data_IF_638713547867
#
_entry.id   IF_638713547867
#
_cell.length_a   1.000
_cell.length_b   1.000
_cell.length_c   1.000
_cell.angle_alpha   90.00
_cell.angle_beta   90.00
_cell.angle_gamma   90.00
#
_symmetry.space_group_name_H-M   'P 1'
#
loop_
_entity.id
_entity.type
_entity.pdbx_description
1 polymer ?
#
# COMPACT_ATOMS: atom_id res chain seq x y z
N UNK A 1 23.83 -13.23 1.09
CA UNK A 1 22.37 -12.74 0.88
C UNK A 1 21.93 -11.47 0.78
N UNK A 2 21.11 -10.84 -0.03
CA UNK A 2 19.95 -9.26 -0.10
C UNK A 2 19.42 -9.96 0.68
N UNK A 3 19.02 -8.55 1.71
CA UNK A 3 17.71 -7.93 2.37
C UNK A 3 16.41 -8.15 1.31
N UNK A 4 15.90 -9.03 2.31
CA UNK A 4 14.54 -9.06 1.29
C UNK A 4 13.21 -7.69 1.56
N UNK A 5 12.59 -7.19 1.08
CA UNK A 5 11.90 -5.96 0.67
C UNK A 5 10.95 -6.06 2.13
N UNK A 6 10.68 -6.62 2.95
CA UNK A 6 9.82 -6.50 4.23
C UNK A 6 10.79 -6.57 5.14
N UNK A 7 12.49 -6.51 5.36
CA UNK A 7 13.21 -6.65 6.04
C UNK A 7 12.97 -5.11 6.85
N UNK A 8 13.24 -4.67 8.25
CA UNK A 8 13.21 -4.12 9.17
C UNK A 8 13.96 -3.33 8.98
N UNK A 9 15.01 -3.43 8.84
CA UNK A 9 16.03 -1.92 8.51
C UNK A 9 15.71 -1.36 6.71
N UNK A 10 15.66 -2.31 5.98
CA UNK A 10 15.18 -1.63 4.81
C UNK A 10 13.72 -0.61 4.97
N UNK A 11 12.65 -1.24 5.74
CA UNK A 11 11.64 -0.15 6.09
C UNK A 11 11.83 0.61 6.81
N UNK A 12 12.62 0.83 7.51
CA UNK A 12 12.95 1.81 8.77
C UNK A 12 13.73 3.30 7.86
N UNK A 13 15.06 2.91 6.71
CA UNK A 13 15.48 3.93 6.13
C UNK A 13 14.86 4.13 4.93
N UNK A 14 13.41 3.08 4.30
CA UNK A 14 12.60 4.46 3.31
C UNK A 14 11.64 5.32 4.04
N UNK A 15 10.94 4.73 5.39
CA UNK A 15 10.53 6.08 6.08
C UNK A 15 11.11 6.96 6.13
N UNK A 16 12.09 6.79 7.31
CA UNK A 16 13.18 7.75 6.93
C UNK A 16 13.69 8.79 5.92
N UNK A 17 13.66 8.24 4.18
CA UNK A 17 13.99 8.89 3.51
C UNK A 17 12.51 9.69 2.84
N UNK A 18 11.36 9.21 3.14
CA UNK A 18 10.11 9.77 3.18
C UNK A 18 10.04 10.37 4.03
N UNK A 19 9.99 10.56 4.85
CA UNK A 19 9.87 12.00 5.54
C UNK A 19 10.79 13.18 5.90
N UNK A 20 12.20 12.98 5.13
CA UNK A 20 13.28 14.01 4.56
C UNK A 20 13.31 14.66 3.46
N UNK A 21 13.14 13.50 2.66
CA UNK A 21 13.57 13.87 1.37
C UNK A 21 12.70 13.92 0.40
N UNK A 22 11.52 13.06 0.92
CA UNK A 22 10.57 13.11 -0.86
C UNK A 22 9.09 13.37 -0.14
N UNK A 23 8.73 13.42 0.70
CA UNK A 23 7.81 13.84 1.41
C UNK A 23 7.95 15.75 1.22
N UNK A 24 8.56 16.45 2.00
CA UNK A 24 8.38 18.09 1.62
C UNK A 24 8.51 17.71 0.00
N UNK A 25 9.47 17.08 -0.34
CA UNK A 25 9.41 17.51 -2.51
C UNK A 25 8.25 17.75 -2.63
N UNK A 26 7.26 16.46 -2.41
CA UNK A 26 6.08 16.03 -3.16
C UNK A 26 4.93 17.11 -2.43
N UNK A 27 5.07 17.61 -1.15
CA UNK A 27 4.29 18.76 -0.50
C UNK A 27 4.47 20.18 -1.51
N UNK A 28 6.05 20.34 -1.69
CA UNK A 28 5.97 21.23 -2.75
C UNK A 28 5.38 21.38 -3.52
N UNK A 29 5.61 20.25 -4.67
CA UNK A 29 5.13 19.95 -6.00
C UNK A 29 3.44 20.43 -5.72
N UNK A 30 2.62 19.57 -4.67
CA UNK A 30 1.33 19.89 -4.85
C UNK A 30 0.63 21.34 -4.49
N UNK A 31 1.68 22.28 -3.29
CA UNK A 31 1.42 23.88 -3.05
C UNK A 31 1.24 24.36 -4.54
N UNK A 32 2.47 24.33 -5.44
CA UNK A 32 2.91 24.67 -6.99
C UNK A 32 1.63 24.87 -7.70
N UNK A 33 1.23 23.38 -7.63
CA UNK A 33 0.06 23.19 -8.79
C UNK A 33 -1.31 23.32 -8.07
N UNK A 34 -1.56 23.67 -7.10
CA UNK A 34 -2.81 23.94 -6.66
C UNK A 34 -2.73 25.54 -6.23
N UNK A 35 -1.43 26.35 -5.96
CA UNK A 35 -1.53 27.36 -6.16
C UNK A 35 -1.87 28.11 -7.90
N UNK A 36 -1.22 27.44 -8.77
CA UNK A 36 -1.62 27.23 -10.61
C UNK A 36 -3.27 27.26 -10.60
N UNK A 37 -3.92 26.19 -10.09
CA UNK A 37 -5.15 26.21 -10.26
C UNK A 37 -6.07 27.26 -9.43
N UNK A 38 -5.55 27.45 -8.37
CA UNK A 38 -6.24 29.11 -7.80
C UNK A 38 -6.17 30.48 -8.62
N UNK A 39 -4.86 30.16 -9.52
CA UNK A 39 -4.59 31.61 -10.09
C UNK A 39 -5.73 31.16 -11.48
N UNK A 40 -5.76 29.83 -11.83
CA UNK A 40 -6.80 29.94 -13.34
C UNK A 40 -8.24 30.26 -12.65
N UNK A 41 -8.71 29.75 -11.56
CA UNK A 41 -10.27 29.97 -10.87
C UNK A 41 -10.46 31.39 -11.09
N UNK A 42 -9.23 32.04 -10.66
CA UNK A 42 -9.24 33.22 -10.38
C UNK A 42 -9.51 34.38 -11.55
N UNK A 43 -8.80 34.06 -12.66
CA UNK A 43 -9.06 34.52 -13.72
C UNK A 43 -10.17 34.67 -14.52
N UNK A 44 -11.06 35.79 -14.41
CA UNK A 44 -12.48 35.92 -15.20
C UNK A 44 -12.87 35.03 -16.17
N UNK A 45 -13.77 34.37 -16.06
CA UNK A 45 -14.08 33.24 -16.94
C UNK A 45 -14.61 34.57 -18.31
N UNK A 46 -13.12 33.97 -19.58
CA UNK A 46 -13.69 34.78 -20.82
C UNK A 46 -14.95 33.99 -21.34
N UNK A 47 -15.83 34.72 -20.90
CA UNK A 47 -17.43 34.52 -21.39
C UNK A 47 -17.14 35.42 -23.20
N UNK A 48 -16.42 34.08 -24.12
CA UNK A 48 -16.61 34.28 -25.41
C UNK A 48 -17.71 34.14 -25.92
N UNK A 49 -18.58 35.50 -25.87
CA UNK A 49 -19.96 34.66 -26.54
C UNK A 49 -19.35 34.92 -28.51
N UNK A 50 -19.40 33.74 -28.35
CA UNK A 50 -19.04 32.87 -29.81
C UNK A 50 -19.39 31.13 -29.53
N UNK A 51 -20.42 30.99 -29.77
CA UNK A 51 -20.82 29.48 -30.42
C UNK A 51 -19.98 29.44 -31.69
N UNK A 52 -19.31 28.19 -32.05
CA UNK A 52 -18.98 27.71 -33.09
C UNK A 52 -17.13 27.92 -33.05
N UNK A 53 -16.57 27.12 -32.67
CA UNK A 53 -15.22 26.57 -33.57
C UNK A 53 -14.69 25.24 -32.97
N UNK A 54 -15.50 24.45 -33.18
CA UNK A 54 -14.74 22.65 -33.40
C UNK A 54 -13.97 23.12 -34.19
N UNK A 55 -12.54 22.89 -34.75
CA UNK A 55 -12.06 22.05 -35.55
C UNK A 55 -11.63 22.78 -36.73
N UNK A 56 -10.08 23.57 -37.26
CA UNK A 56 -9.22 22.65 -37.50
C UNK A 56 -8.43 24.19 -38.24
N UNK A 57 -7.29 24.04 -38.25
CA UNK A 57 -6.07 23.47 -39.58
C UNK A 57 -4.52 23.57 -39.15
N UNK A 58 -4.17 22.53 -39.33
CA UNK A 58 -2.86 21.98 -39.00
C UNK A 58 -1.83 22.66 -40.15
N UNK A 59 -0.52 22.36 -40.02
CA UNK A 59 0.73 22.06 -40.80
C UNK A 59 1.88 21.90 -40.54
N UNK A 60 2.82 21.45 -39.54
CA UNK A 60 4.29 21.74 -40.06
C UNK A 60 4.11 19.85 -40.08
N UNK A 61 4.14 19.05 -41.50
CA UNK A 61 4.17 17.47 -41.36
C UNK A 61 5.24 16.90 -41.63
N UNK A 62 5.81 16.21 -40.88
CA UNK A 62 6.67 14.72 -41.41
C UNK A 62 6.73 13.67 -40.10
N UNK A 63 6.30 12.92 -39.71
CA UNK A 63 5.82 11.49 -40.48
C UNK A 63 6.88 10.40 -40.59
N UNK A 64 5.88 9.52 -39.14
CA UNK A 64 6.69 8.23 -39.22
C UNK A 64 5.46 7.33 -38.48
N UNK A 65 3.96 6.87 -39.47
CA UNK A 65 3.65 5.53 -38.87
C UNK A 65 4.30 4.84 -38.80
N UNK A 66 4.29 3.98 -37.76
CA UNK A 66 4.27 2.72 -37.55
C UNK A 66 3.23 2.27 -36.18
N UNK A 67 1.97 1.95 -37.02
CA UNK A 67 1.33 0.66 -36.07
C UNK A 67 1.93 -0.86 -36.12
N UNK A 68 2.75 -0.58 -34.46
CA UNK A 68 3.70 -2.01 -34.24
C UNK A 68 3.87 -2.49 -33.24
N UNK A 69 3.22 -2.05 -32.29
CA UNK A 69 3.18 -2.69 -30.82
C UNK A 69 2.21 -3.11 -30.11
N UNK A 70 1.19 -3.50 -30.58
CA UNK A 70 0.26 -4.67 -29.62
C UNK A 70 1.41 -6.00 -29.04
N UNK A 71 1.87 -5.42 -28.00
CA UNK A 71 2.10 -6.39 -26.89
C UNK A 71 0.74 -7.52 -26.46
N UNK A 72 1.14 -8.73 -27.00
CA UNK A 72 0.68 -10.00 -26.59
C UNK A 72 0.92 -10.12 -25.03
N UNK A 73 -0.70 -10.03 -24.84
CA UNK A 73 -0.71 -10.78 -23.34
C UNK A 73 -0.92 -12.43 -23.42
N UNK A 74 0.28 -12.77 -23.01
CA UNK A 74 0.32 -14.20 -22.48
C UNK A 74 -0.74 -14.46 -21.37
N UNK A 75 -1.73 -15.24 -21.91
CA UNK A 75 -2.45 -15.98 -21.02
C UNK A 75 -1.78 -17.26 -20.45
N UNK A 76 -0.67 -16.96 -20.26
CA UNK A 76 -0.32 -18.72 -19.11
C UNK A 76 0.08 -18.64 -17.40
N UNK A 77 -1.09 -19.89 -17.25
CA UNK A 77 -1.31 -20.87 -16.23
C UNK A 77 -1.92 -19.90 -14.74
N UNK A 78 -3.34 -19.74 -15.27
CA UNK A 78 -4.19 -20.27 -13.99
C UNK A 78 -3.51 -21.66 -13.14
N UNK A 79 -2.62 -20.68 -12.00
CA UNK A 79 -2.45 -21.90 -10.97
C UNK A 79 -3.03 -21.66 -9.77
N UNK A 80 -4.34 -22.42 -10.01
CA UNK A 80 -4.53 -22.79 -8.49
C UNK A 80 -3.07 -23.30 -7.45
N UNK A 81 -3.20 -22.73 -6.75
CA UNK A 81 -2.84 -23.93 -5.50
C UNK A 81 -3.33 -23.24 -3.62
N UNK A 82 -4.22 -23.48 -3.30
CA UNK A 82 -5.00 -23.87 -2.22
C UNK A 82 -3.49 -24.58 -1.61
N UNK A 83 -2.91 -23.47 -0.63
CA UNK A 83 -3.25 -24.38 0.90
C UNK A 83 -2.82 -23.59 1.72
N UNK A 84 -3.59 -23.04 2.79
CA UNK A 84 -3.64 -22.58 4.09
C UNK A 84 -3.08 -23.79 4.83
N UNK A 85 -1.76 -23.34 4.78
CA UNK A 85 -0.96 -24.01 5.65
C UNK A 85 -0.97 -23.52 7.22
N UNK A 86 -1.45 -23.43 7.77
CA UNK A 86 -1.60 -23.38 9.24
C UNK A 86 -0.03 -24.00 9.84
N UNK A 87 0.95 -23.35 9.63
CA UNK A 87 1.74 -23.72 10.56
C UNK A 87 1.75 -24.18 12.31
N UNK A 88 0.81 -25.06 12.45
CA UNK A 88 0.91 -25.70 14.06
C UNK A 88 2.04 -25.56 14.68
N UNK A 89 2.98 -26.03 13.83
CA UNK A 89 4.31 -26.39 14.78
C UNK A 89 5.27 -25.89 15.01
N UNK A 90 4.85 -23.91 14.66
CA UNK A 90 5.95 -22.76 15.25
C UNK A 90 6.45 -23.00 16.61
N UNK A 91 7.63 -23.84 17.23
CA UNK A 91 7.70 -23.28 18.59
C UNK A 91 8.10 -22.02 18.58
N UNK A 92 7.02 -21.02 19.53
CA UNK A 92 7.44 -19.81 19.73
C UNK A 92 7.91 -20.03 21.04
N UNK A 93 9.37 -19.79 21.20
CA UNK A 93 10.72 -19.88 22.61
C UNK A 93 10.24 -18.28 22.87
N UNK A 94 9.22 -18.79 23.97
CA UNK A 94 8.55 -16.99 24.76
C UNK A 94 9.71 -16.53 25.44
N UNK A 95 10.60 -15.62 25.47
CA UNK A 95 11.46 -14.97 25.92
C UNK A 95 11.06 -14.94 27.06
N UNK A 96 11.68 -15.33 28.17
CA UNK A 96 11.20 -15.55 29.61
C UNK A 96 11.64 -13.86 30.11
N UNK A 97 11.11 -13.55 30.63
CA UNK A 97 11.34 -11.94 31.10
C UNK A 97 11.14 -12.22 32.32
N UNK A 98 12.02 -11.22 32.59
CA UNK A 98 12.18 -11.39 34.17
C UNK A 98 11.18 -10.93 35.30
N UNK A 99 10.53 -11.60 36.38
CA UNK A 99 9.50 -11.09 37.17
C UNK A 99 9.79 -9.71 37.46
N UNK A 100 8.30 -9.18 37.37
CA UNK A 100 8.09 -7.79 37.44
C UNK A 100 7.18 -8.17 39.02
N UNK A 101 7.81 -7.39 40.20
CA UNK A 101 7.39 -7.21 41.34
C UNK A 101 6.29 -6.55 41.55
N UNK A 102 5.21 -7.89 41.10
CA UNK A 102 3.64 -7.19 41.44
C UNK A 102 3.04 -7.52 42.68
N UNK A 103 2.87 -6.24 43.75
CA UNK A 103 2.41 -6.46 44.66
C UNK A 103 0.88 -6.70 45.07
N UNK A 104 0.56 -7.63 43.95
CA UNK A 104 -1.31 -8.16 43.57
C UNK A 104 -0.84 -9.69 42.87
N UNK A 105 -1.55 -10.23 44.00
CA UNK A 105 -2.28 -11.37 43.66
C UNK A 105 -2.66 -11.80 42.16
N UNK A 106 -1.82 -12.58 41.18
CA UNK A 106 -2.15 -12.96 40.05
C UNK A 106 -3.60 -14.02 40.34
N UNK A 107 -4.56 -13.43 39.64
CA UNK A 107 -5.67 -14.55 39.45
C UNK A 107 -5.87 -15.89 39.03
N UNK A 108 -5.60 -16.99 40.37
CA UNK A 108 -6.38 -18.25 39.74
C UNK A 108 -6.53 -18.25 38.57
N UNK A 109 -5.11 -19.05 37.42
CA UNK A 109 -6.18 -19.37 36.54
C UNK A 109 -6.84 -20.97 36.36
N UNK A 110 -8.27 -20.56 35.83
CA UNK A 110 -9.46 -21.09 36.01
C UNK A 110 -9.56 -22.26 34.52
N UNK A 111 -8.20 -23.30 34.75
CA UNK A 111 -7.91 -24.26 33.61
C UNK A 111 -7.15 -25.36 34.37
N UNK A 112 -8.23 -26.67 33.69
CA UNK A 112 -8.14 -27.84 34.42
C UNK A 112 -9.60 -28.44 35.52
N UNK A 113 -10.66 -28.20 35.56
CA UNK A 113 -11.49 -29.00 35.74
C UNK A 113 -11.51 -30.00 34.86
N UNK A 114 -11.47 -31.26 35.15
CA UNK A 114 -11.55 -32.32 34.66
C UNK A 114 -12.94 -32.57 34.43
N UNK A 115 -14.03 -32.32 33.38
CA UNK A 115 -15.30 -32.60 33.30
C UNK A 115 -15.65 -33.89 33.32
N UNK A 116 -15.93 -34.66 34.38
CA UNK A 116 -16.01 -36.05 34.50
C UNK A 116 -17.35 -36.66 33.52
N UNK A 117 -17.97 -36.91 32.60
CA UNK A 117 -18.45 -37.53 31.51
C UNK A 117 -19.70 -38.61 32.71
N UNK A 118 -20.37 -37.81 32.91
CA UNK A 118 -21.87 -39.19 33.43
C UNK A 118 -22.12 -39.58 32.30
N UNK A 119 -22.11 -41.20 32.61
CA UNK A 119 -22.84 -42.25 31.74
C UNK A 119 -24.32 -42.31 32.07
N UNK A 120 -25.08 -41.91 30.79
CA UNK A 120 -26.51 -42.22 30.92
C UNK A 120 -26.71 -43.81 31.05
N UNK A 121 -27.62 -44.40 31.74
CA UNK A 121 -28.13 -45.41 31.60
C UNK A 121 -29.68 -44.92 31.19
#
# INVERSE_FOLDING_TARGET
MAKSIRSSTKKRNHAKLRSTVFGPVADARTERLSAKLQELAAQPLKIETSKDSSEENTKTEAGVEDESDKMVIDESAATKSSSTKQRSNRVRKQIKRKPRNKMVFSKPHQGKQQRKTQKKN
#
